data_IF_824576026940
#
_entry.id   IF_824576026940
#
_cell.length_a   1.000
_cell.length_b   1.000
_cell.length_c   1.000
_cell.angle_alpha   90.00
_cell.angle_beta   90.00
_cell.angle_gamma   90.00
#
_symmetry.space_group_name_H-M   'P 1'
#
loop_
_entity.id
_entity.type
_entity.pdbx_description
1 polymer ?
#
# COMPACT_ATOMS: atom_id res chain seq x y z
N UNK A 1 -4.44 -5.30 -14.68
CA UNK A 1 -3.05 -5.13 -14.91
C UNK A 1 -2.08 -4.66 -13.39
N UNK A 2 -1.20 -5.66 -12.82
CA UNK A 2 -0.46 -5.27 -11.90
C UNK A 2 0.43 -4.57 -12.43
N UNK A 3 0.60 -3.33 -11.67
CA UNK A 3 1.56 -1.98 -12.06
C UNK A 3 2.59 -2.00 -10.27
N UNK A 4 3.92 -1.46 -10.47
CA UNK A 4 4.74 -0.79 -9.41
C UNK A 4 4.04 0.17 -9.76
N UNK A 5 4.21 0.78 -8.35
CA UNK A 5 3.93 1.83 -7.52
C UNK A 5 4.42 2.28 -6.48
N UNK A 6 5.26 3.66 -5.83
CA UNK A 6 5.60 3.95 -4.83
C UNK A 6 5.01 3.88 -3.55
N UNK A 7 5.14 3.05 -2.79
CA UNK A 7 4.80 3.60 -0.88
C UNK A 7 4.60 4.75 -0.38
N UNK A 8 3.87 5.11 -0.50
CA UNK A 8 3.79 6.63 0.19
C UNK A 8 4.60 6.50 1.30
N UNK A 9 4.54 5.78 2.73
CA UNK A 9 4.51 5.24 3.58
C UNK A 9 6.16 5.23 3.66
N UNK A 10 6.62 4.34 3.11
CA UNK A 10 8.43 4.04 3.45
C UNK A 10 8.87 3.93 1.76
N UNK A 11 8.20 5.40 0.77
CA UNK A 11 9.30 5.33 -0.31
C UNK A 11 9.49 4.06 -1.24
N UNK A 12 9.26 3.09 -0.70
CA UNK A 12 9.71 1.46 -1.92
C UNK A 12 8.71 1.23 -2.67
N UNK A 13 9.34 0.57 -3.39
CA UNK A 13 8.37 -0.34 -4.34
C UNK A 13 7.29 -1.03 -3.71
N UNK A 14 6.26 -0.87 -3.92
CA UNK A 14 4.79 -1.72 -4.04
C UNK A 14 3.95 -1.94 -4.96
N UNK A 15 3.06 -2.79 -4.78
CA UNK A 15 2.33 -3.09 -6.10
C UNK A 15 1.07 -3.38 -6.19
N UNK A 16 0.09 -2.74 -7.17
CA UNK A 16 -1.08 -2.32 -7.35
C UNK A 16 -2.26 -3.09 -7.99
N UNK A 17 -3.35 -3.84 -7.53
CA UNK A 17 -3.93 -4.65 -8.96
C UNK A 17 -3.23 -5.60 -8.83
N UNK A 18 -2.57 -6.47 -8.22
CA UNK A 18 -1.74 -7.77 -8.65
C UNK A 18 -2.45 -8.89 -7.67
N UNK A 19 -2.42 -9.95 -8.27
CA UNK A 19 -2.59 -11.25 -7.35
C UNK A 19 -1.89 -12.32 -7.76
N UNK A 20 -1.62 -13.55 -8.27
CA UNK A 20 -0.85 -14.61 -8.56
C UNK A 20 0.29 -14.59 -9.36
N UNK A 21 0.41 -12.95 -10.42
CA UNK A 21 1.78 -13.00 -11.00
C UNK A 21 2.55 -11.74 -10.34
N UNK A 22 2.08 -11.47 -9.16
CA UNK A 22 3.25 -11.04 -8.16
C UNK A 22 4.39 -10.99 -8.43
N UNK A 23 4.35 -12.37 -8.23
CA UNK A 23 5.94 -13.28 -7.89
C UNK A 23 6.89 -12.41 -9.30
N UNK A 24 6.70 -12.75 -10.08
CA UNK A 24 7.33 -12.67 -11.52
C UNK A 24 7.39 -10.86 -11.87
N UNK A 25 7.12 -10.42 -11.21
CA UNK A 25 7.03 -8.91 -11.59
C UNK A 25 7.61 -8.31 -10.56
N UNK A 26 7.89 -9.05 -9.22
CA UNK A 26 9.34 -8.96 -7.89
C UNK A 26 10.43 -9.09 -8.18
N UNK A 27 10.36 -10.44 -8.86
CA UNK A 27 11.68 -11.36 -9.45
C UNK A 27 12.63 -10.24 -9.61
N UNK A 28 12.31 -9.44 -10.90
CA UNK A 28 13.17 -8.37 -11.18
C UNK A 28 13.77 -7.22 -10.12
N UNK A 29 13.42 -7.35 -9.18
CA UNK A 29 13.57 -6.18 -7.94
C UNK A 29 14.40 -6.90 -6.76
N UNK A 30 15.43 -6.43 -6.10
CA UNK A 30 16.04 -6.73 -4.86
C UNK A 30 14.64 -6.53 -3.79
N UNK A 31 15.44 -7.77 -3.00
CA UNK A 31 14.13 -7.71 -1.88
C UNK A 31 13.99 -6.67 -0.95
N UNK A 32 15.25 -5.86 -0.64
CA UNK A 32 15.59 -4.61 0.16
C UNK A 32 15.00 -3.59 -0.69
N UNK A 33 14.24 -3.26 -1.60
CA UNK A 33 13.90 -2.43 -2.30
C UNK A 33 11.99 -2.65 -1.90
N UNK A 34 11.43 -3.84 -1.73
CA UNK A 34 10.17 -3.98 -1.44
C UNK A 34 9.41 -3.76 -0.20
N UNK A 35 8.35 -2.73 -0.40
CA UNK A 35 7.48 -2.48 0.41
C UNK A 35 6.98 -3.97 1.16
N UNK A 36 7.02 -3.82 2.57
CA UNK A 36 6.85 -5.03 3.73
C UNK A 36 5.50 -5.17 4.06
N UNK A 37 4.73 -4.19 3.74
CA UNK A 37 3.34 -3.91 4.16
C UNK A 37 3.62 -2.84 5.76
N UNK A 38 2.41 -1.66 6.01
CA UNK A 38 2.38 -1.19 6.55
C UNK A 38 0.90 -1.46 7.24
N UNK A 39 0.91 -1.04 8.69
CA UNK A 39 -0.53 -0.78 9.27
C UNK A 39 -0.99 0.53 8.06
N UNK A 40 -2.50 0.26 7.40
CA UNK A 40 -2.76 0.92 7.37
C UNK A 40 -3.41 2.21 8.12
N UNK A 41 -2.76 2.91 8.72
CA UNK A 41 -3.54 4.29 9.40
C UNK A 41 -4.48 4.66 9.13
N UNK A 42 -5.67 4.42 10.36
CA UNK A 42 -7.36 4.65 9.89
C UNK A 42 -6.98 5.84 10.14
N UNK A 43 -7.19 6.64 8.74
CA UNK A 43 -7.43 7.81 8.07
C UNK A 43 -8.48 7.97 9.51
N UNK A 44 -8.19 9.34 10.15
CA UNK A 44 -9.18 9.52 11.21
C UNK A 44 -9.86 10.88 10.81
N UNK A 45 -10.92 10.13 10.11
CA UNK A 45 -11.60 10.69 9.36
C UNK A 45 -12.44 11.50 10.45
N UNK A 46 -12.23 13.49 10.13
CA UNK A 46 -12.90 14.48 10.71
C UNK A 46 -14.40 14.56 10.79
N UNK A 47 -14.99 13.50 9.32
CA UNK A 47 -16.06 13.14 9.67
C UNK A 47 -16.81 12.52 10.49
N UNK A 48 -15.94 11.53 11.29
CA UNK A 48 -16.77 10.49 12.75
C UNK A 48 -17.10 11.14 13.40
N UNK A 49 -16.59 12.52 13.81
CA UNK A 49 -16.66 13.96 15.06
C UNK A 49 -18.20 14.31 14.70
N UNK A 50 -18.90 14.22 13.47
CA UNK A 50 -19.99 15.61 13.30
C UNK A 50 -20.87 14.61 13.12
N UNK A 51 -20.58 13.57 13.58
CA UNK A 51 -22.39 12.42 13.37
C UNK A 51 -22.33 11.97 15.36
N UNK A 52 -21.51 12.09 15.79
CA UNK A 52 -21.74 11.49 17.41
C UNK A 52 -22.81 12.99 17.79
N UNK A 53 -22.65 14.69 18.00
CA UNK A 53 -23.62 15.16 18.50
C UNK A 53 -25.08 14.73 18.12
N UNK A 54 -25.78 14.64 18.47
CA UNK A 54 -27.18 14.69 18.32
C UNK A 54 -27.76 15.89 18.43
#
# INVERSE_FOLDING_TARGET
>A
MCRATTCRQCQKITWSGCGAHVEAVRSGIPAENWCEGHPREPGTGLFARLFRRG
#
